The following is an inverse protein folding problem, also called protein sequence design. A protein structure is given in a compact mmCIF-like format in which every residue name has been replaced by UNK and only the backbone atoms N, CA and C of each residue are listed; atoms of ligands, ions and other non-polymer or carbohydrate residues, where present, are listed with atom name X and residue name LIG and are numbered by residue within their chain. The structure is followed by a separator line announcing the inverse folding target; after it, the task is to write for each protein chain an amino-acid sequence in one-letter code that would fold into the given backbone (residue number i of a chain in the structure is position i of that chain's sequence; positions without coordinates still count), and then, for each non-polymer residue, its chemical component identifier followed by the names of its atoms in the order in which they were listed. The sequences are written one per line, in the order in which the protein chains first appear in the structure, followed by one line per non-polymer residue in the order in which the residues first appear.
data_IF_519806734993
#
_entry.id   IF_519806734993
#
_cell.length_a   1.000
_cell.length_b   1.000
_cell.length_c   1.000
_cell.angle_alpha   90.00
_cell.angle_beta   90.00
_cell.angle_gamma   90.00
#
_symmetry.space_group_name_H-M   'P 1'
#
loop_
_entity.id
_entity.type
_entity.pdbx_description
1 polymer ?
#
# COMPACT_ATOMS: atom_id res chain seq x y z
N UNK A 1 -13.43 -16.78 -14.12
CA UNK A 1 -12.98 -16.59 -13.10
C UNK A 1 -11.56 -16.93 -12.90
N UNK A 2 -10.83 -15.82 -12.93
CA UNK A 2 -9.42 -16.30 -12.46
C UNK A 2 -8.72 -16.49 -11.82
N UNK A 3 -7.71 -17.78 -11.88
CA UNK A 3 -7.44 -18.10 -10.50
C UNK A 3 -6.53 -17.29 -10.33
N UNK A 4 -6.31 -18.04 -8.35
CA UNK A 4 -5.16 -16.89 -8.23
C UNK A 4 -3.65 -17.40 -8.61
N UNK A 5 -3.30 -18.42 -8.93
CA UNK A 5 -1.71 -18.08 -9.88
C UNK A 5 -2.06 -17.82 -11.10
N UNK A 6 -3.19 -17.10 -11.64
CA UNK A 6 -3.46 -16.71 -13.17
C UNK A 6 -3.10 -15.31 -12.79
N UNK A 7 -3.64 -14.82 -11.91
CA UNK A 7 -3.24 -13.59 -11.31
C UNK A 7 -2.01 -12.92 -10.95
N UNK A 8 -1.40 -13.65 -10.14
CA UNK A 8 -0.14 -13.52 -9.60
C UNK A 8 0.65 -13.74 -11.10
N UNK A 9 0.93 -14.67 -12.41
CA UNK A 9 1.45 -14.41 -13.53
C UNK A 9 0.97 -13.52 -13.81
N UNK A 10 0.31 -12.95 -14.31
CA UNK A 10 -0.45 -11.38 -14.82
C UNK A 10 0.19 -10.16 -14.01
N UNK A 11 0.56 -10.27 -12.47
CA UNK A 11 1.40 -9.43 -12.28
C UNK A 11 2.79 -9.22 -12.59
N UNK A 12 3.25 -10.56 -12.73
CA UNK A 12 4.41 -10.43 -13.20
C UNK A 12 4.69 -10.15 -14.48
N UNK A 13 3.56 -10.28 -15.74
CA UNK A 13 4.00 -9.57 -17.35
C UNK A 13 3.88 -8.21 -17.07
N UNK A 14 2.99 -7.91 -16.11
CA UNK A 14 2.56 -6.61 -16.54
C UNK A 14 3.24 -5.30 -15.46
N UNK A 15 3.94 -5.75 -14.24
CA UNK A 15 4.94 -4.90 -13.62
C UNK A 15 5.86 -5.35 -13.38
N UNK A 16 6.59 -5.26 -14.84
CA UNK A 16 8.16 -5.26 -15.09
C UNK A 16 9.17 -4.23 -14.25
N UNK A 17 10.11 -4.88 -13.99
CA UNK A 17 11.56 -4.36 -13.73
C UNK A 17 12.03 -2.99 -14.62
N UNK A 18 12.36 -2.06 -13.99
CA UNK A 18 12.70 -0.70 -15.13
C UNK A 18 13.79 -1.58 -16.40
N UNK A 19 14.53 -2.13 -16.44
CA UNK A 19 14.89 -3.00 -17.35
C UNK A 19 14.11 -3.34 -18.33
N UNK A 20 12.78 -4.00 -17.99
CA UNK A 20 11.82 -4.45 -19.00
C UNK A 20 11.57 -5.99 -18.70
N UNK A 21 12.48 -6.33 -17.64
CA UNK A 21 12.46 -7.89 -16.95
C UNK A 21 11.54 -8.69 -16.21
N UNK A 22 10.73 -9.43 -15.88
CA UNK A 22 10.24 -10.18 -15.50
C UNK A 22 11.13 -9.58 -13.52
N UNK A 23 10.29 -10.00 -12.50
CA UNK A 23 11.05 -10.16 -11.18
C UNK A 23 11.13 -12.21 -11.12
N UNK A 24 12.34 -11.76 -10.70
CA UNK A 24 12.76 -13.51 -9.97
C UNK A 24 12.07 -13.74 -9.10
N UNK A 25 11.66 -14.51 -8.89
CA UNK A 25 11.38 -15.15 -7.49
C UNK A 25 12.43 -15.08 -6.20
N UNK A 26 13.32 -15.01 -5.98
CA UNK A 26 14.39 -14.34 -5.71
C UNK A 26 14.45 -13.11 -4.99
N UNK A 27 13.99 -11.91 -5.99
CA UNK A 27 14.21 -10.45 -5.71
C UNK A 27 12.41 -10.35 -5.06
N UNK A 28 11.45 -10.86 -5.53
CA UNK A 28 10.06 -10.98 -4.29
C UNK A 28 10.40 -11.63 -3.07
N UNK A 29 11.50 -12.43 -3.18
CA UNK A 29 11.91 -13.17 -1.57
C UNK A 29 11.98 -11.87 -0.60
N UNK A 30 13.65 -11.13 -1.84
CA UNK A 30 14.38 -9.67 -0.65
C UNK A 30 13.29 -9.10 -0.67
N UNK A 31 12.81 -8.43 -1.96
CA UNK A 31 10.96 -7.43 -1.77
C UNK A 31 10.40 -7.88 -0.86
N UNK A 32 9.98 -8.64 -0.23
CA UNK A 32 8.95 -9.06 1.10
C UNK A 32 9.73 -8.79 2.04
N UNK A 33 10.83 -8.72 2.49
CA UNK A 33 11.82 -9.15 3.79
C UNK A 33 11.60 -10.90 4.23
N UNK A 34 11.68 -11.83 2.98
CA UNK A 34 11.73 -13.10 3.73
C UNK A 34 10.10 -13.67 3.42
N UNK A 35 8.86 -12.95 3.72
CA UNK A 35 7.54 -13.71 4.19
C UNK A 35 7.24 -14.30 2.94
N UNK A 36 7.88 -13.92 1.71
CA UNK A 36 7.40 -15.35 0.50
C UNK A 36 8.73 -15.88 0.08
N UNK A 37 8.66 -17.40 0.24
CA UNK A 37 9.43 -18.61 -0.63
C UNK A 37 9.98 -18.57 -1.59
N UNK A 38 11.10 -18.17 -2.26
CA UNK A 38 10.79 -18.91 -4.03
C UNK A 38 9.93 -19.95 -4.29
N UNK A 39 10.24 -21.22 -3.38
CA UNK A 39 9.29 -22.54 -3.85
C UNK A 39 7.60 -22.25 -3.36
N UNK A 40 7.70 -21.62 -2.38
CA UNK A 40 5.91 -21.19 -2.26
C UNK A 40 5.51 -20.53 -3.38
N UNK A 41 6.14 -19.27 -3.82
CA UNK A 41 5.79 -18.59 -5.03
C UNK A 41 5.60 -19.32 -6.27
N UNK A 42 6.65 -20.38 -6.36
CA UNK A 42 6.74 -21.01 -7.56
C UNK A 42 5.18 -21.59 -7.73
N UNK A 43 4.72 -22.41 -6.16
CA UNK A 43 3.91 -23.35 -6.11
C UNK A 43 2.60 -22.37 -6.42
N UNK A 44 2.62 -21.28 -6.07
CA UNK A 44 1.41 -20.34 -6.23
C UNK A 44 1.02 -19.83 -7.68
N UNK A 45 2.13 -19.33 -8.56
CA UNK A 45 1.99 -19.21 -10.07
C UNK A 45 1.84 -20.47 -10.48
N UNK A 46 1.95 -21.93 -10.32
CA UNK A 46 1.39 -23.24 -11.13
C UNK A 46 0.18 -23.52 -10.65
N UNK A 47 -0.82 -22.92 -9.70
CA UNK A 47 -2.30 -23.07 -9.04
C UNK A 47 -2.28 -24.56 -8.17
N UNK A 48 -0.97 -25.01 -7.72
CA UNK A 48 -0.81 -26.15 -6.45
C UNK A 48 -1.04 -25.80 -5.38
N UNK A 49 -1.42 -24.42 -5.21
CA UNK A 49 -2.18 -23.63 -3.60
C UNK A 49 -3.18 -22.61 -4.02
N UNK A 50 -4.39 -23.24 -3.72
CA UNK A 50 -5.50 -22.93 -4.35
C UNK A 50 -5.57 -21.28 -3.16
N UNK A 51 -5.50 -21.41 -2.00
CA UNK A 51 -6.05 -20.67 -1.00
C UNK A 51 -4.74 -19.94 -0.02
N UNK A 52 -4.44 -19.21 -1.35
CA UNK A 52 -2.72 -18.28 -0.33
C UNK A 52 -3.59 -17.70 0.80
N UNK A 53 -2.79 -17.27 2.28
CA UNK A 53 -2.78 -16.59 2.91
C UNK A 53 -2.75 -15.22 2.70
N UNK A 54 -3.92 -14.35 3.55
CA UNK A 54 -3.47 -13.02 2.99
C UNK A 54 -2.68 -12.35 3.06
N UNK A 55 -1.71 -12.72 4.03
CA UNK A 55 -0.45 -11.55 4.20
C UNK A 55 0.61 -11.49 3.12
N UNK A 56 -0.09 -13.42 2.35
CA UNK A 56 0.85 -12.83 0.98
C UNK A 56 0.86 -12.74 0.19
N UNK A 57 -0.47 -12.63 -0.18
CA UNK A 57 -1.07 -11.47 -0.94
C UNK A 57 -1.30 -9.90 -0.79
N UNK A 58 -1.49 -9.67 0.20
CA UNK A 58 -0.66 -8.28 0.25
C UNK A 58 0.78 -7.93 0.12
N UNK A 59 1.12 -8.51 0.53
CA UNK A 59 2.95 -8.62 0.15
C UNK A 59 3.13 -8.92 -1.10
N UNK A 60 2.43 -9.27 -2.31
CA UNK A 60 3.04 -8.88 -3.22
C UNK A 60 2.08 -7.81 -3.87
N UNK A 61 0.84 -7.23 -3.28
CA UNK A 61 0.75 -5.96 -3.59
C UNK A 61 1.19 -4.75 -3.39
N UNK A 62 1.78 -5.11 -1.86
CA UNK A 62 3.38 -4.33 -1.83
C UNK A 62 4.56 -4.19 -2.62
N UNK A 63 4.81 -5.37 -2.93
CA UNK A 63 6.23 -5.59 -3.76
C UNK A 63 5.71 -4.65 -5.21
N UNK A 64 4.73 -5.61 -5.93
CA UNK A 64 4.19 -4.91 -7.20
C UNK A 64 3.89 -3.20 -7.37
N UNK A 65 3.26 -3.10 -6.33
CA UNK A 65 2.52 -1.32 -5.84
C UNK A 65 1.30 -1.46 -6.40
N UNK A 66 0.68 -2.80 -6.22
CA UNK A 66 -0.80 -2.96 -6.87
C UNK A 66 -1.65 -3.08 -5.13
N UNK A 67 -3.35 -2.41 -5.87
CA UNK A 67 -4.26 -1.84 -4.56
C UNK A 67 -4.67 -3.45 -4.24
N UNK A 68 -4.67 -3.51 -2.81
CA UNK A 68 -5.40 -5.05 -2.42
C UNK A 68 -6.50 -5.32 -2.86
N UNK A 69 -7.52 -4.88 -3.55
CA UNK A 69 -8.84 -4.54 -4.79
C UNK A 69 -8.20 -5.97 -6.38
N UNK A 70 -7.19 -5.74 -6.55
CA UNK A 70 -6.35 -6.62 -7.00
C UNK A 70 -7.18 -8.50 -7.02
N UNK A 71 -6.95 -8.55 -5.83
CA UNK A 71 -6.86 -9.92 -5.30
C UNK A 71 -7.88 -10.07 -4.43
N UNK A 72 -8.47 -9.12 -4.13
CA UNK A 72 -10.18 -8.38 -3.22
C UNK A 72 -10.95 -7.88 -3.98
N UNK A 73 -12.28 -8.22 -4.82
CA UNK A 73 -12.50 -7.47 -5.53
C UNK A 73 -13.75 -6.54 -4.62
N UNK A 74 -14.24 -7.51 -3.58
CA UNK A 74 -14.98 -7.16 -2.65
C UNK A 74 -14.41 -5.87 -1.91
N UNK A 75 -13.24 -5.70 -1.60
CA UNK A 75 -12.87 -3.85 -1.38
C UNK A 75 -12.85 -3.45 -2.23
N UNK A 76 -12.84 -3.43 -3.31
CA UNK A 76 -13.20 -2.28 -4.19
C UNK A 76 -14.32 -1.14 -3.71
N UNK A 77 -16.19 -1.52 -3.50
CA UNK A 77 -16.97 -1.00 -2.94
C UNK A 77 -16.50 -0.58 -2.00
N UNK A 78 -15.40 -0.79 -1.08
CA UNK A 78 -15.10 -0.11 0.49
C UNK A 78 -13.85 0.91 -0.23
N UNK A 79 -13.55 1.12 -1.19
CA UNK A 79 -12.91 2.44 -1.79
C UNK A 79 -13.63 3.37 -2.57
N UNK A 80 -14.60 3.10 -3.28
CA UNK A 80 -15.23 4.21 -3.50
C UNK A 80 -15.70 5.06 -2.28
N UNK A 81 -16.37 5.15 -0.90
CA UNK A 81 -16.06 5.66 -0.12
C UNK A 81 -14.91 6.26 1.19
N UNK A 82 -13.99 5.54 0.80
CA UNK A 82 -12.22 6.11 1.44
C UNK A 82 -11.99 7.25 1.21
N UNK A 83 -11.72 8.53 1.55
CA UNK A 83 -10.75 9.22 1.02
C UNK A 83 -9.15 9.03 0.76
N UNK A 84 -9.05 9.80 -0.12
CA UNK A 84 -7.44 9.37 -0.89
C UNK A 84 -6.62 8.97 0.53
N UNK A 85 -5.43 8.27 0.33
CA UNK A 85 -4.57 8.30 1.07
C UNK A 85 -3.72 9.77 1.68
N UNK A 86 -4.27 10.56 2.16
CA UNK A 86 -4.19 11.74 2.75
C UNK A 86 -3.43 11.57 3.97
N UNK A 87 -2.20 12.04 3.84
CA UNK A 87 -1.10 12.24 4.91
C UNK A 87 -2.06 12.85 6.22
N UNK A 88 -1.87 12.61 7.39
CA UNK A 88 -2.30 12.88 8.26
C UNK A 88 -2.36 14.62 8.74
N UNK A 89 -0.86 15.25 7.94
CA UNK A 89 -0.47 15.88 7.80
C UNK A 89 -1.84 17.20 7.04
N UNK A 90 -2.00 16.86 5.86
CA UNK A 90 -2.87 17.04 4.54
C UNK A 90 -4.48 16.91 5.30
N UNK A 91 -4.88 16.06 6.11
CA UNK A 91 -6.26 15.98 7.01
C UNK A 91 -6.41 17.12 7.67
N UNK A 92 -5.38 17.19 8.80
CA UNK A 92 -5.02 18.13 9.56
C UNK A 92 -5.33 19.67 9.05
N UNK A 93 -5.03 19.96 8.00
CA UNK A 93 -4.67 21.22 6.87
C UNK A 93 -6.24 21.28 6.67
N UNK A 94 -6.57 20.25 6.19
CA UNK A 94 -8.14 20.69 5.48
C UNK A 94 -9.07 20.46 6.77
N UNK A 95 -9.33 19.84 7.65
CA UNK A 95 -9.81 20.22 8.95
C UNK A 95 -9.74 21.72 9.38
N UNK A 96 -8.48 22.16 9.67
CA UNK A 96 -8.04 23.48 9.78
C UNK A 96 -8.72 24.71 8.72
N UNK A 97 -8.87 24.31 7.75
CA UNK A 97 -9.50 25.34 6.80
C UNK A 97 -10.77 25.20 6.93
N UNK A 98 -11.95 24.14 7.11
CA UNK A 98 -13.09 24.35 7.40
C UNK A 98 -13.39 24.65 8.79
N UNK A 99 -12.85 24.43 9.54
CA UNK A 99 -13.09 25.42 11.13
C UNK A 99 -12.64 26.70 10.38
N UNK A 100 -13.63 27.49 10.52
CA UNK A 100 -13.88 28.91 10.87
C UNK A 100 -13.73 29.52 12.16
N UNK A 101 -11.87 28.96 12.23
CA UNK A 101 -11.31 29.52 13.81
C UNK A 101 -11.47 30.80 13.70
N UNK A 102 -11.51 31.47 14.77
CA UNK A 102 -11.52 32.65 15.17
C UNK A 102 -9.81 33.44 15.62
N UNK A 103 -9.81 34.40 14.87
CA UNK A 103 -8.08 34.89 14.68
C UNK A 103 -6.94 34.56 16.15
N UNK A 104 -7.75 35.00 17.25
CA UNK A 104 -7.36 34.55 18.61
C UNK A 104 -6.59 32.65 18.30
N UNK A 105 -7.09 32.32 18.09
CA UNK A 105 -7.29 30.55 18.22
C UNK A 105 -6.02 30.24 17.12
N UNK A 106 -5.66 30.77 16.13
CA UNK A 106 -5.01 30.63 15.28
C UNK A 106 -3.79 30.83 15.65
N UNK A 107 -3.74 32.15 15.86
CA UNK A 107 -2.38 32.95 16.94
C UNK A 107 -1.89 31.56 17.97
N UNK A 108 -2.70 31.45 18.56
CA UNK A 108 -2.63 30.36 19.82
C UNK A 108 -1.62 28.72 19.37
N UNK A 109 -2.60 28.78 18.04
CA UNK A 109 -2.04 26.79 17.83
C UNK A 109 -0.56 27.60 16.68
N UNK A 110 -0.78 28.48 16.42
CA UNK A 110 1.24 28.82 15.87
C UNK A 110 2.35 28.65 16.50
N UNK A 111 1.88 29.57 17.69
CA UNK A 111 2.35 29.38 19.06
C UNK A 111 3.00 28.07 19.85
N UNK A 112 1.66 27.15 19.85
CA UNK A 112 2.04 25.70 19.76
C UNK A 112 2.93 24.92 18.89
N UNK A 113 2.43 25.48 17.99
CA UNK A 113 3.33 24.21 16.33
C UNK A 113 5.00 24.88 16.67
N UNK A 114 5.42 25.64 16.62
CA UNK A 114 6.62 26.67 16.79
C UNK A 114 7.32 25.73 18.05
N UNK A 115 6.57 25.61 19.24
CA UNK A 115 7.14 25.09 20.23
C UNK A 115 7.19 23.68 20.39
N UNK A 116 6.71 22.51 19.88
CA UNK A 116 7.02 21.08 19.34
C UNK A 116 8.05 21.00 18.03
N UNK A 117 8.15 21.88 17.27
CA UNK A 117 9.34 22.64 15.99
C UNK A 117 10.55 22.84 16.33
N UNK A 118 10.89 23.28 18.24
CA UNK A 118 11.98 23.93 18.18
C UNK A 118 12.47 23.31 19.90
N UNK A 119 12.74 22.42 19.69
CA UNK A 119 13.92 22.35 20.96
C UNK A 119 14.57 20.91 20.53
N UNK A 120 15.47 20.88 19.91
CA UNK A 120 16.65 19.69 19.83
C UNK A 120 17.84 20.65 20.12
N UNK A 121 18.39 20.79 20.84
CA UNK A 121 20.02 21.34 20.81
C UNK A 121 20.39 20.91 21.79
#
# INVERSE_FOLDING_TARGET
MDTVGQLINDLFQTHRKPDGKEYTHKEIFLATGGAIDPSYLSRLRHDKIPNPGRETLLALCRVFKVPPSYFFPELEHLAEGAPEPTTPQLQFRLALRASRLQPDVQEKLEQLFRALQGEDK
#
